data_IF_662016588988
#
_entry.id   IF_662016588988
#
_cell.length_a   1.000
_cell.length_b   1.000
_cell.length_c   1.000
_cell.angle_alpha   90.00
_cell.angle_beta   90.00
_cell.angle_gamma   90.00
#
_symmetry.space_group_name_H-M   'P 1'
#
loop_
_entity.id
_entity.type
_entity.pdbx_description
1 polymer ?
#
# COMPACT_ATOMS: atom_id res chain seq x y z
N UNK A 1 -33.10 -11.07 41.02
CA UNK A 1 -33.27 -12.39 40.13
C UNK A 1 -31.89 -11.76 38.95
N UNK A 2 -30.53 -11.76 38.55
CA UNK A 2 -30.15 -11.80 37.32
C UNK A 2 -30.15 -13.17 36.47
N UNK A 3 -30.40 -12.81 35.19
CA UNK A 3 -29.90 -13.63 34.24
C UNK A 3 -28.62 -13.74 33.66
N UNK A 4 -27.98 -14.93 33.53
CA UNK A 4 -27.20 -15.32 33.33
C UNK A 4 -26.27 -15.57 32.00
N UNK A 5 -25.54 -14.62 31.97
CA UNK A 5 -24.79 -14.48 30.26
C UNK A 5 -24.09 -15.88 29.71
N UNK A 6 -24.62 -16.61 28.51
CA UNK A 6 -24.03 -17.59 28.38
C UNK A 6 -22.85 -16.99 27.88
N UNK A 7 -21.03 -18.04 28.05
CA UNK A 7 -19.89 -17.81 28.02
C UNK A 7 -19.49 -18.61 26.54
N UNK A 8 -19.34 -17.51 25.84
CA UNK A 8 -18.24 -17.50 24.50
C UNK A 8 -17.53 -17.34 24.36
N UNK A 9 -16.72 -18.24 24.53
CA UNK A 9 -14.77 -18.35 23.65
C UNK A 9 -14.68 -17.71 22.48
N UNK A 10 -14.39 -16.47 22.02
CA UNK A 10 -13.46 -16.11 20.90
C UNK A 10 -12.94 -17.20 20.13
N UNK A 11 -13.50 -17.68 19.08
CA UNK A 11 -12.89 -18.49 17.90
C UNK A 11 -11.73 -17.32 17.30
N UNK A 12 -10.70 -17.32 17.28
CA UNK A 12 -9.20 -16.89 16.81
C UNK A 12 -9.84 -16.50 15.65
N UNK A 13 -9.20 -14.60 15.45
CA UNK A 13 -9.60 -14.34 14.08
C UNK A 13 -8.76 -14.69 13.20
N UNK A 14 -7.80 -15.86 12.89
CA UNK A 14 -7.10 -15.97 11.50
C UNK A 14 -8.40 -16.63 10.87
N UNK A 15 -8.83 -17.42 11.69
CA UNK A 15 -9.95 -18.17 10.31
C UNK A 15 -11.04 -17.27 10.23
N UNK A 16 -11.59 -16.33 10.23
CA UNK A 16 -12.83 -15.40 9.88
C UNK A 16 -11.78 -14.45 8.24
N UNK A 17 -10.55 -14.09 8.34
CA UNK A 17 -10.28 -13.41 7.33
C UNK A 17 -10.22 -14.70 6.30
N UNK A 18 -8.93 -16.18 6.50
CA UNK A 18 -9.13 -16.52 5.89
C UNK A 18 -10.40 -17.92 4.73
N UNK A 19 -11.80 -17.16 5.97
CA UNK A 19 -12.29 -18.00 5.58
C UNK A 19 -13.48 -16.63 4.17
N UNK A 20 -12.87 -15.84 4.22
CA UNK A 20 -13.50 -14.71 3.32
C UNK A 20 -13.06 -14.94 2.20
N UNK A 21 -11.32 -14.92 2.56
CA UNK A 21 -10.78 -15.51 1.23
C UNK A 21 -11.14 -16.84 0.41
N UNK A 22 -11.34 -17.53 1.17
CA UNK A 22 -11.90 -18.77 0.30
C UNK A 22 -13.27 -19.19 0.27
N UNK A 23 -14.12 -18.43 0.42
CA UNK A 23 -15.50 -17.48 -0.06
C UNK A 23 -15.35 -17.35 -1.22
N UNK A 24 -14.23 -16.00 -1.34
CA UNK A 24 -13.82 -15.10 -2.40
C UNK A 24 -13.45 -15.95 -3.82
N UNK A 25 -12.00 -16.73 -3.07
CA UNK A 25 -11.90 -18.53 -4.22
C UNK A 25 -13.17 -19.18 -4.27
N UNK A 26 -13.80 -19.94 -3.52
CA UNK A 26 -15.16 -20.99 -4.24
C UNK A 26 -15.95 -19.88 -4.82
N UNK A 27 -16.22 -18.75 -4.95
CA UNK A 27 -16.72 -18.18 -5.90
C UNK A 27 -16.68 -18.21 -7.38
N UNK A 28 -14.82 -18.14 -7.67
CA UNK A 28 -14.15 -17.84 -8.98
C UNK A 28 -13.91 -19.52 -8.99
N UNK A 29 -13.88 -19.95 -8.75
CA UNK A 29 -13.79 -21.84 -8.80
C UNK A 29 -15.33 -22.24 -9.31
N UNK A 30 -16.65 -22.13 -8.79
CA UNK A 30 -17.73 -22.45 -8.80
C UNK A 30 -18.23 -22.14 -10.59
N UNK A 31 -17.76 -20.44 -10.52
CA UNK A 31 -18.12 -19.79 -11.78
C UNK A 31 -17.38 -20.69 -13.38
N UNK A 32 -16.19 -21.52 -13.20
CA UNK A 32 -15.46 -22.03 -13.87
C UNK A 32 -15.81 -23.25 -14.08
N UNK A 33 -16.72 -23.94 -12.76
CA UNK A 33 -17.42 -24.95 -13.73
C UNK A 33 -18.63 -25.32 -14.33
N UNK A 34 -19.20 -23.64 -14.63
CA UNK A 34 -20.54 -23.86 -15.41
C UNK A 34 -20.16 -23.17 -16.80
N UNK A 35 -18.48 -23.12 -17.34
CA UNK A 35 -18.37 -23.17 -18.73
C UNK A 35 -17.64 -24.43 -19.24
N UNK A 36 -17.55 -25.42 -18.96
CA UNK A 36 -17.31 -26.46 -19.39
C UNK A 36 -18.65 -27.74 -19.65
N UNK A 37 -19.61 -27.35 -19.63
CA UNK A 37 -20.33 -28.20 -19.83
C UNK A 37 -20.70 -28.48 -21.75
N UNK A 38 -19.57 -28.18 -22.24
CA UNK A 38 -20.22 -28.79 -23.50
C UNK A 38 -19.01 -29.36 -24.55
N UNK A 39 -18.95 -30.94 -24.18
CA UNK A 39 -18.48 -31.92 -25.01
C UNK A 39 -18.46 -33.42 -24.47
N UNK A 40 -19.44 -34.19 -24.22
CA UNK A 40 -19.62 -35.62 -24.09
C UNK A 40 -19.17 -36.17 -25.64
N UNK A 41 -18.08 -37.16 -25.68
CA UNK A 41 -17.73 -37.86 -26.94
C UNK A 41 -16.96 -38.81 -26.42
N UNK A 42 -17.10 -40.12 -26.82
CA UNK A 42 -16.57 -41.65 -26.14
C UNK A 42 -15.15 -41.83 -27.06
N UNK A 43 -14.87 -42.81 -26.31
CA UNK A 43 -13.20 -43.17 -27.13
C UNK A 43 -12.70 -43.92 -28.10
N UNK A 44 -11.34 -43.45 -28.01
CA UNK A 44 -10.68 -44.61 -28.79
C UNK A 44 -9.36 -43.94 -28.85
N UNK A 45 -8.29 -44.74 -28.93
CA UNK A 45 -6.61 -44.96 -29.31
C UNK A 45 -5.83 -43.66 -29.24
N UNK A 46 -4.64 -44.23 -29.05
CA UNK A 46 -3.47 -43.89 -28.69
C UNK A 46 -2.62 -43.03 -29.71
N UNK A 47 -2.30 -42.43 -29.38
CA UNK A 47 -0.53 -41.44 -29.98
C UNK A 47 -0.32 -40.70 -29.64
N UNK A 48 1.28 -40.64 -28.62
CA UNK A 48 1.99 -39.49 -28.20
C UNK A 48 1.93 -38.07 -28.60
N UNK A 49 1.11 -37.32 -28.00
CA UNK A 49 1.18 -35.76 -27.93
C UNK A 49 1.61 -35.36 -26.67
N UNK A 50 3.14 -34.64 -27.29
CA UNK A 50 3.12 -33.30 -26.40
C UNK A 50 2.06 -32.69 -25.73
N UNK A 51 2.01 -32.74 -24.78
CA UNK A 51 0.94 -31.47 -23.82
C UNK A 51 1.53 -30.27 -23.84
N UNK A 52 1.42 -29.80 -25.58
CA UNK A 52 1.46 -27.96 -25.08
C UNK A 52 0.62 -27.83 -24.21
N UNK A 53 0.59 -26.86 -23.06
CA UNK A 53 0.44 -26.57 -22.08
C UNK A 53 0.04 -25.12 -22.67
N UNK A 54 -1.50 -25.39 -23.54
CA UNK A 54 -2.51 -24.21 -23.66
C UNK A 54 -2.69 -23.68 -22.69
N UNK A 55 -1.92 -22.03 -22.58
CA UNK A 55 -2.27 -20.90 -21.51
C UNK A 55 -3.45 -20.72 -22.15
N UNK A 56 -4.49 -21.52 -21.39
CA UNK A 56 -5.77 -20.44 -21.48
C UNK A 56 -5.64 -18.92 -20.85
N UNK A 57 -5.67 -18.18 -21.87
CA UNK A 57 -5.54 -16.15 -21.69
C UNK A 57 -6.99 -16.59 -21.25
N UNK A 58 -7.69 -16.66 -19.84
CA UNK A 58 -9.02 -16.19 -19.85
C UNK A 58 -9.35 -14.71 -19.93
N UNK A 59 -10.72 -14.51 -20.75
CA UNK A 59 -11.48 -13.37 -20.94
C UNK A 59 -11.39 -12.65 -19.73
N UNK A 60 -11.05 -11.58 -19.03
CA UNK A 60 -11.13 -10.77 -17.96
C UNK A 60 -12.34 -10.96 -17.72
N UNK A 61 -13.26 -11.33 -16.59
CA UNK A 61 -14.42 -10.85 -15.85
C UNK A 61 -14.62 -9.56 -15.66
N UNK A 62 -15.63 -9.13 -16.49
CA UNK A 62 -15.58 -7.91 -16.64
C UNK A 62 -16.88 -7.40 -15.43
N UNK A 63 -16.96 -7.33 -14.25
CA UNK A 63 -18.17 -7.01 -13.30
C UNK A 63 -18.73 -6.14 -13.54
N UNK A 64 -18.30 -5.04 -14.27
CA UNK A 64 -18.81 -3.67 -14.52
C UNK A 64 -17.84 -2.82 -13.05
N UNK A 65 -18.62 -1.44 -13.14
CA UNK A 65 -18.42 -0.80 -11.32
C UNK A 65 -19.03 -1.20 -10.24
N UNK A 66 -19.02 -0.95 -9.29
CA UNK A 66 -19.72 -1.71 -7.82
C UNK A 66 -21.24 -0.17 -7.85
N UNK A 67 -22.56 -1.04 -8.54
CA UNK A 67 -22.99 -0.12 -8.45
C UNK A 67 -24.26 -0.28 -7.42
N UNK A 68 -24.52 -1.25 -6.63
CA UNK A 68 -24.87 -1.05 -5.48
C UNK A 68 -24.49 -0.57 -4.17
N UNK A 69 -25.24 -0.02 -3.04
CA UNK A 69 -24.90 -0.13 -2.08
C UNK A 69 -25.81 -0.91 -0.69
N UNK A 70 -25.01 -0.91 0.63
CA UNK A 70 -25.79 -1.18 1.41
C UNK A 70 -26.67 -0.34 2.10
N UNK A 71 -27.74 -0.61 2.42
CA UNK A 71 -29.18 -0.07 2.84
C UNK A 71 -28.74 0.73 4.30
N UNK A 72 -27.98 -0.05 4.90
CA UNK A 72 -27.55 0.55 6.20
C UNK A 72 -26.06 1.34 6.31
N UNK A 73 -25.67 1.40 5.79
CA UNK A 73 -23.77 1.78 5.37
C UNK A 73 -23.72 2.38 4.53
N UNK A 74 -24.14 2.31 3.56
CA UNK A 74 -23.98 3.43 2.21
C UNK A 74 -22.69 2.56 1.37
N UNK A 75 -22.06 1.57 2.15
CA UNK A 75 -20.69 1.11 1.17
C UNK A 75 -21.27 0.34 -0.01
N UNK A 76 -20.25 0.81 -1.35
CA UNK A 76 -20.75 -0.04 -2.40
C UNK A 76 -20.55 -1.04 -2.90
N UNK A 77 -20.86 -2.12 -3.47
CA UNK A 77 -21.23 -3.19 -3.95
C UNK A 77 -21.31 -3.24 -5.31
N UNK A 78 -20.45 -4.81 -5.48
CA UNK A 78 -21.08 -5.37 -7.17
C UNK A 78 -22.75 -6.24 -6.79
N UNK A 79 -23.26 -6.47 -8.05
CA UNK A 79 -24.80 -7.04 -7.63
C UNK A 79 -24.12 -8.41 -7.02
N UNK A 80 -23.32 -9.50 -7.64
CA UNK A 80 -22.93 -10.62 -7.19
C UNK A 80 -22.16 -10.94 -5.66
N UNK A 81 -21.79 -9.88 -5.34
CA UNK A 81 -21.44 -9.54 -3.43
C UNK A 81 -22.71 -9.89 -2.82
N UNK A 82 -23.62 -9.94 -2.97
CA UNK A 82 -24.75 -10.21 -2.43
C UNK A 82 -24.93 -11.48 -2.00
N UNK A 83 -25.94 -11.67 -0.43
CA UNK A 83 -25.77 -12.44 0.58
C UNK A 83 -26.65 -13.57 -0.56
N UNK A 84 -27.44 -13.57 -0.87
CA UNK A 84 -28.55 -14.24 -1.12
C UNK A 84 -28.41 -14.56 -3.37
N UNK A 85 -27.96 -14.93 -3.54
CA UNK A 85 -27.43 -15.67 -5.10
C UNK A 85 -28.58 -16.32 -5.71
N UNK A 86 -30.21 -15.85 -5.97
CA UNK A 86 -30.93 -16.24 -6.19
C UNK A 86 -30.82 -15.41 -7.66
N UNK A 87 -31.48 -16.40 -8.88
CA UNK A 87 -30.99 -15.62 -10.34
C UNK A 87 -31.16 -14.06 -10.35
N UNK A 88 -32.02 -13.57 -10.08
CA UNK A 88 -32.76 -12.11 -10.20
C UNK A 88 -33.05 -11.88 -8.59
N UNK A 89 -31.84 -11.27 -7.87
CA UNK A 89 -32.99 -10.75 -6.36
C UNK A 89 -32.49 -9.34 -6.85
N UNK A 90 -34.18 -9.15 -6.47
CA UNK A 90 -34.56 -7.33 -6.61
C UNK A 90 -33.48 -6.34 -6.10
N UNK A 91 -33.86 -6.66 -4.35
CA UNK A 91 -33.87 -6.30 -3.28
C UNK A 91 -32.14 -6.69 -3.05
N UNK A 92 -31.06 -6.69 -2.89
CA UNK A 92 -29.96 -7.45 -2.67
C UNK A 92 -29.66 -6.99 -1.62
N UNK A 93 -29.30 -8.30 -0.88
CA UNK A 93 -29.00 -7.42 1.15
C UNK A 93 -27.07 -7.96 1.12
N UNK A 94 -26.57 -6.92 1.71
CA UNK A 94 -25.09 -6.92 1.86
C UNK A 94 -24.80 -6.85 3.35
N UNK A 95 -23.93 -8.08 3.67
CA UNK A 95 -23.18 -8.19 5.13
C UNK A 95 -22.03 -7.65 5.45
N UNK A 96 -21.12 -7.66 4.37
CA UNK A 96 -19.64 -7.62 4.83
C UNK A 96 -18.73 -6.31 4.84
N UNK A 97 -19.90 -4.70 4.92
CA UNK A 97 -19.44 -3.59 5.66
C UNK A 97 -19.86 -3.61 7.21
N UNK A 98 -21.21 -3.80 7.57
CA UNK A 98 -21.56 -3.64 8.61
C UNK A 98 -22.46 -4.70 9.20
N UNK A 99 -22.12 -5.82 8.67
CA UNK A 99 -23.09 -6.81 9.39
C UNK A 99 -24.54 -6.90 9.11
N UNK A 100 -25.22 -6.31 8.41
CA UNK A 100 -26.30 -6.13 8.29
C UNK A 100 -26.71 -5.27 9.13
N UNK A 101 -26.11 -4.12 9.62
CA UNK A 101 -26.22 -2.94 10.37
C UNK A 101 -25.90 -3.39 11.89
N UNK A 102 -25.84 -4.28 12.05
CA UNK A 102 -25.11 -4.49 13.57
C UNK A 102 -23.87 -3.98 14.07
N UNK A 103 -23.26 -3.12 13.08
CA UNK A 103 -21.61 -2.88 13.26
C UNK A 103 -22.52 -1.04 12.65
N UNK A 104 -21.69 -0.51 13.27
CA UNK A 104 -21.72 1.00 13.06
C UNK A 104 -20.66 1.56 12.58
N UNK A 105 -20.05 1.98 11.68
CA UNK A 105 -18.23 2.80 11.07
C UNK A 105 -19.14 4.35 11.23
N UNK A 106 -18.37 4.86 12.03
CA UNK A 106 -18.05 6.05 12.29
C UNK A 106 -17.36 6.42 10.91
N UNK A 107 -17.64 7.65 10.12
CA UNK A 107 -17.18 8.41 8.46
C UNK A 107 -16.01 8.52 8.83
N UNK A 108 -15.01 8.17 8.55
CA UNK A 108 -13.44 8.77 8.21
C UNK A 108 -13.36 10.36 8.20
N UNK A 109 -12.77 10.75 8.98
CA UNK A 109 -12.27 12.24 9.13
C UNK A 109 -11.73 12.78 7.53
N UNK A 110 -12.75 13.55 7.33
CA UNK A 110 -11.93 14.10 5.98
C UNK A 110 -10.46 14.45 5.66
N UNK A 111 -9.76 14.53 4.64
CA UNK A 111 -8.11 14.16 4.55
C UNK A 111 -7.90 15.63 4.35
N UNK A 112 -7.15 16.37 5.32
CA UNK A 112 -6.52 17.96 5.70
C UNK A 112 -6.03 18.50 4.26
N UNK A 113 -6.30 19.86 3.88
CA UNK A 113 -6.19 20.54 2.76
C UNK A 113 -4.61 20.83 2.80
N UNK A 114 -4.00 20.56 1.47
CA UNK A 114 -4.84 20.23 0.14
C UNK A 114 -4.74 18.93 -0.72
N UNK A 115 -4.87 18.25 0.85
CA UNK A 115 -4.46 16.48 0.10
C UNK A 115 -6.04 16.59 -0.61
N UNK A 116 -6.96 16.84 0.44
CA UNK A 116 -8.53 16.36 -0.02
C UNK A 116 -8.50 17.15 -1.44
N UNK A 117 -8.34 18.47 -1.84
CA UNK A 117 -8.52 19.00 -2.88
C UNK A 117 -8.22 18.67 -4.07
N UNK A 118 -6.87 17.42 -4.02
CA UNK A 118 -5.88 17.02 -4.73
C UNK A 118 -6.17 15.62 -4.72
N UNK A 119 -7.81 14.97 -4.03
CA UNK A 119 -8.00 13.51 -4.08
C UNK A 119 -9.14 13.53 -4.76
N UNK A 120 -9.98 14.52 -4.55
CA UNK A 120 -11.64 14.58 -5.22
C UNK A 120 -11.54 15.67 -6.61
N UNK A 121 -10.60 15.60 -6.83
CA UNK A 121 -10.44 16.07 -8.19
C UNK A 121 -11.01 18.11 -8.45
N UNK A 122 -11.16 18.52 -7.04
CA UNK A 122 -11.77 20.39 -7.37
C UNK A 122 -11.13 21.17 -8.46
N UNK A 123 -9.60 20.75 -8.51
CA UNK A 123 -8.85 21.01 -9.48
C UNK A 123 -8.23 20.49 -10.42
N UNK A 124 -9.21 19.88 -11.86
CA UNK A 124 -8.71 19.15 -12.36
C UNK A 124 -7.41 18.90 -13.01
N UNK A 125 -6.96 19.70 -13.31
CA UNK A 125 -5.16 20.42 -13.68
C UNK A 125 -4.61 19.35 -12.88
N UNK A 126 -4.17 20.10 -11.56
CA UNK A 126 -3.44 19.99 -10.21
C UNK A 126 -3.92 18.44 -9.76
N UNK A 127 -5.29 17.88 -9.57
CA UNK A 127 -5.64 16.52 -9.75
C UNK A 127 -4.90 15.68 -9.76
N UNK A 128 -5.31 15.98 -11.71
CA UNK A 128 -4.68 14.81 -12.95
C UNK A 128 -3.03 14.53 -12.57
N UNK A 129 -2.62 15.76 -12.63
CA UNK A 129 -1.05 16.16 -12.41
C UNK A 129 -0.88 14.86 -10.99
N UNK A 130 -1.26 15.24 -9.88
CA UNK A 130 -0.78 14.47 -9.00
C UNK A 130 -0.98 13.17 -8.78
N UNK A 131 -2.33 12.92 -9.46
CA UNK A 131 -3.22 11.67 -9.90
C UNK A 131 -2.07 10.54 -10.63
N UNK A 132 -1.42 11.35 -11.89
CA UNK A 132 -0.29 10.41 -12.61
C UNK A 132 0.96 10.14 -12.05
N UNK A 133 1.52 11.24 -10.90
CA UNK A 133 2.54 11.04 -10.41
C UNK A 133 2.62 11.14 -8.75
N UNK A 134 1.72 10.25 -8.55
CA UNK A 134 1.41 9.84 -7.15
C UNK A 134 2.46 9.38 -6.41
N UNK A 135 2.96 8.23 -6.79
CA UNK A 135 4.14 7.51 -6.69
C UNK A 135 5.40 7.75 -6.04
N UNK A 136 5.76 9.43 -7.37
CA UNK A 136 6.87 10.02 -6.93
C UNK A 136 6.67 11.16 -5.66
N UNK A 137 5.57 11.81 -5.73
CA UNK A 137 4.97 12.46 -4.52
C UNK A 137 5.32 11.57 -3.01
N UNK A 138 4.52 10.46 -3.20
CA UNK A 138 4.73 9.77 -1.73
C UNK A 138 6.24 9.41 -1.68
N UNK A 139 7.10 9.03 -2.58
CA UNK A 139 8.71 9.15 -2.74
C UNK A 139 9.33 9.99 -1.99
N UNK A 140 8.81 11.24 -2.43
CA UNK A 140 9.07 12.67 -1.47
C UNK A 140 8.69 12.58 -0.02
N UNK A 141 7.57 12.30 -0.04
CA UNK A 141 7.61 12.62 1.39
C UNK A 141 7.53 11.27 2.46
N UNK A 142 8.24 10.20 2.13
CA UNK A 142 8.62 8.63 2.51
C UNK A 142 9.82 8.98 3.76
N UNK A 143 8.90 8.61 4.95
CA UNK A 143 10.01 9.06 6.57
C UNK A 143 10.84 7.72 6.36
N UNK A 144 10.45 6.25 5.54
CA UNK A 144 11.23 5.31 5.84
C UNK A 144 11.29 4.67 4.75
N UNK A 145 12.79 3.82 4.66
CA UNK A 145 12.48 2.86 3.34
C UNK A 145 12.38 1.25 3.46
N UNK A 146 11.85 0.75 2.71
CA UNK A 146 11.14 -0.63 2.58
C UNK A 146 12.56 -1.57 2.81
N UNK A 147 12.64 -2.25 3.71
CA UNK A 147 14.03 -3.77 4.17
C UNK A 147 12.89 -4.98 3.78
N UNK A 148 13.47 -5.52 2.60
CA UNK A 148 12.70 -6.47 2.32
C UNK A 148 14.09 -7.06 1.79
N UNK A 149 14.09 -8.75 2.37
CA UNK A 149 15.09 -9.53 1.19
C UNK A 149 14.37 -10.15 -0.10
N UNK A 150 14.92 -9.30 -1.28
CA UNK A 150 14.50 -9.57 -2.84
C UNK A 150 15.02 -10.59 -3.02
N UNK A 151 14.31 -11.80 -3.89
CA UNK A 151 14.62 -13.13 -4.34
C UNK A 151 14.53 -12.17 -5.84
N UNK A 152 15.62 -12.34 -6.61
CA UNK A 152 15.78 -12.12 -8.09
C UNK A 152 16.08 -13.20 -8.67
N UNK A 153 16.25 -14.40 -8.32
CA UNK A 153 16.59 -16.08 -8.93
C UNK A 153 15.20 -16.63 -9.64
N UNK A 154 14.16 -15.56 -9.39
CA UNK A 154 12.66 -16.00 -10.68
C UNK A 154 12.45 -15.21 -11.76
N UNK A 155 13.33 -14.01 -12.00
CA UNK A 155 13.68 -13.04 -13.04
C UNK A 155 14.73 -14.01 -14.09
N UNK A 156 14.20 -15.00 -14.51
CA UNK A 156 15.30 -15.86 -15.82
C UNK A 156 15.03 -15.19 -17.23
N UNK A 157 14.16 -13.95 -17.18
CA UNK A 157 13.91 -13.56 -18.56
C UNK A 157 12.84 -14.63 -19.43
N UNK A 158 12.21 -15.22 -18.76
CA UNK A 158 11.18 -16.06 -19.85
C UNK A 158 9.17 -15.91 -19.61
N UNK A 159 9.54 -14.87 -18.25
CA UNK A 159 8.30 -14.29 -18.26
C UNK A 159 7.91 -12.88 -17.35
N UNK A 160 6.78 -12.06 -17.30
CA UNK A 160 6.74 -10.94 -16.66
C UNK A 160 7.25 -10.86 -15.68
N UNK A 161 7.86 -9.52 -15.41
CA UNK A 161 8.57 -9.32 -14.02
C UNK A 161 7.92 -9.22 -12.62
N UNK A 162 8.63 -10.44 -11.83
CA UNK A 162 8.18 -10.97 -10.63
C UNK A 162 8.60 -10.45 -9.47
N UNK A 163 8.21 -9.48 -8.73
CA UNK A 163 8.93 -9.09 -7.57
C UNK A 163 8.59 -9.84 -6.16
N UNK A 164 9.68 -10.78 -5.95
CA UNK A 164 9.69 -11.63 -4.71
C UNK A 164 10.25 -11.52 -3.77
N UNK A 165 9.52 -11.02 -2.75
CA UNK A 165 10.40 -10.63 -1.27
C UNK A 165 10.08 -11.93 -0.39
N UNK A 166 11.21 -12.78 0.54
CA UNK A 166 11.31 -13.77 1.20
C UNK A 166 11.41 -13.18 2.48
N UNK A 167 10.76 -13.85 3.66
CA UNK A 167 11.22 -13.47 4.98
C UNK A 167 10.16 -12.12 5.62
N UNK A 168 10.82 -11.25 6.16
CA UNK A 168 10.13 -10.35 6.75
C UNK A 168 10.12 -8.79 6.28
N UNK A 169 9.07 -8.38 5.69
CA UNK A 169 8.98 -6.73 5.91
C UNK A 169 9.63 -5.95 6.63
N UNK A 170 10.51 -4.96 6.82
CA UNK A 170 11.10 -4.49 8.21
C UNK A 170 10.73 -2.79 7.55
N UNK A 171 10.56 -1.57 8.19
CA UNK A 171 10.75 -0.28 7.74
C UNK A 171 12.26 0.23 8.28
N UNK A 172 12.90 0.13 7.41
CA UNK A 172 14.43 0.91 7.59
C UNK A 172 14.20 2.46 8.01
N UNK A 173 14.93 2.74 9.16
CA UNK A 173 15.11 4.17 8.99
C UNK A 173 17.01 4.76 9.50
N UNK A 174 17.30 5.68 8.57
CA UNK A 174 18.64 5.74 9.02
C UNK A 174 18.97 6.47 9.43
N UNK A 175 20.02 7.06 9.74
CA UNK A 175 21.35 8.08 10.66
C UNK A 175 19.98 9.71 10.30
N UNK A 176 19.72 10.26 11.01
CA UNK A 176 19.12 11.23 11.50
C UNK A 176 19.42 12.41 10.60
N UNK A 177 21.08 12.44 9.93
CA UNK A 177 21.46 13.63 9.31
C UNK A 177 22.34 12.71 7.98
N UNK A 178 22.55 13.23 6.69
CA UNK A 178 23.21 12.47 5.52
C UNK A 178 24.73 12.38 5.76
N UNK A 179 24.69 11.37 5.51
CA UNK A 179 26.52 11.29 5.48
C UNK A 179 27.32 12.34 4.87
N UNK A 180 29.09 12.47 4.92
CA UNK A 180 29.25 14.08 4.29
C UNK A 180 29.17 13.63 2.83
N UNK A 181 28.84 14.42 1.85
CA UNK A 181 28.51 14.82 0.66
C UNK A 181 27.69 13.24 -0.03
N UNK A 182 26.87 13.13 0.67
CA UNK A 182 25.28 12.00 0.43
C UNK A 182 24.51 13.43 0.11
N UNK A 183 23.28 13.30 -0.49
CA UNK A 183 22.04 13.74 -0.52
C UNK A 183 21.51 13.28 0.55
N UNK A 184 20.51 13.90 1.56
CA UNK A 184 19.28 13.67 2.70
C UNK A 184 18.39 12.42 1.70
N UNK A 185 17.86 11.49 2.30
CA UNK A 185 16.87 10.59 1.92
C UNK A 185 15.96 10.31 2.94
N UNK A 186 14.64 10.06 2.93
CA UNK A 186 13.88 10.09 3.67
C UNK A 186 13.16 10.53 4.88
N UNK A 187 13.38 10.22 6.02
CA UNK A 187 13.17 11.05 7.60
C UNK A 187 14.08 12.10 7.69
N UNK A 188 15.44 12.34 6.82
CA UNK A 188 16.75 13.11 6.93
C UNK A 188 16.16 14.43 6.06
N UNK A 189 15.09 14.43 5.34
CA UNK A 189 14.24 15.62 4.43
C UNK A 189 13.75 16.23 5.34
N UNK A 190 13.09 15.73 6.63
CA UNK A 190 12.21 16.64 7.88
C UNK A 190 13.31 17.29 8.91
N UNK A 191 14.90 16.94 8.86
CA UNK A 191 15.73 17.33 9.49
C UNK A 191 16.47 18.25 8.93
N UNK A 192 17.53 17.87 7.72
CA UNK A 192 18.47 18.38 6.85
C UNK A 192 18.12 19.63 6.33
N UNK A 193 18.66 20.98 6.31
CA UNK A 193 18.66 21.73 5.45
C UNK A 193 16.90 22.21 5.29
N UNK A 194 16.49 22.85 5.81
CA UNK A 194 14.82 23.13 6.08
C UNK A 194 14.06 23.77 5.23
N UNK A 195 15.50 24.68 5.45
CA UNK A 195 15.32 26.20 4.30
C UNK A 195 14.98 25.54 2.47
N UNK A 196 15.77 24.80 2.30
CA UNK A 196 15.96 23.97 0.90
C UNK A 196 15.02 22.77 0.98
N UNK A 197 14.32 22.68 1.61
CA UNK A 197 13.51 21.11 1.93
C UNK A 197 13.06 20.77 0.62
N UNK A 198 11.91 21.78 -0.37
CA UNK A 198 10.98 21.33 -1.59
C UNK A 198 12.70 20.97 -2.80
N UNK A 199 13.81 21.64 -3.10
CA UNK A 199 14.27 21.37 -3.82
C UNK A 199 15.12 20.13 -3.26
N UNK A 200 15.25 20.17 -2.13
CA UNK A 200 15.98 18.50 -1.66
C UNK A 200 14.76 17.18 -1.93
N UNK A 201 13.43 17.34 -1.69
CA UNK A 201 12.46 16.50 -2.08
C UNK A 201 12.19 16.43 -3.28
N UNK A 202 12.52 17.10 -4.43
CA UNK A 202 12.48 17.17 -5.35
C UNK A 202 13.17 16.13 -6.53
N UNK A 203 14.86 16.54 -5.37
CA UNK A 203 15.96 15.93 -6.21
C UNK A 203 15.72 14.38 -5.85
N UNK A 204 15.16 13.79 -4.65
CA UNK A 204 15.08 12.11 -4.51
C UNK A 204 13.95 12.16 -5.43
N UNK A 205 13.02 12.50 -5.81
CA UNK A 205 11.84 11.91 -6.99
C UNK A 205 12.57 11.55 -8.07
N UNK A 206 13.58 12.91 -8.17
CA UNK A 206 14.23 12.79 -10.18
C UNK A 206 15.01 11.57 -10.06
N UNK A 207 16.22 11.41 -8.87
CA UNK A 207 17.04 10.21 -9.36
C UNK A 207 16.46 8.74 -8.59
N UNK A 208 15.23 8.45 -8.52
CA UNK A 208 14.86 7.12 -8.51
C UNK A 208 14.33 6.22 -9.54
N UNK A 209 14.74 6.79 -10.52
CA UNK A 209 14.93 6.49 -11.69
C UNK A 209 16.09 6.20 -12.54
N UNK A 210 17.03 6.02 -11.89
CA UNK A 210 18.24 5.23 -11.65
C UNK A 210 18.62 4.13 -11.17
N UNK A 211 17.91 3.06 -11.41
CA UNK A 211 17.86 1.73 -10.82
C UNK A 211 19.58 1.37 -10.48
N UNK A 212 19.99 1.16 -9.08
CA UNK A 212 21.17 0.41 -8.81
C UNK A 212 21.36 -0.79 -9.79
N UNK A 213 21.67 -0.46 -10.52
CA UNK A 213 22.49 -1.20 -11.82
C UNK A 213 23.59 -0.57 -11.88
N UNK A 214 24.63 -0.86 -11.22
CA UNK A 214 26.25 -1.29 -11.23
C UNK A 214 26.26 -2.21 -12.00
N UNK A 215 26.17 -1.95 -13.22
CA UNK A 215 26.81 -2.65 -14.78
C UNK A 215 27.35 -1.80 -15.08
N UNK A 216 28.97 -1.81 -14.92
CA UNK A 216 29.74 -1.27 -15.36
C UNK A 216 29.63 -1.79 -16.73
N UNK A 217 28.91 -0.88 -17.94
CA UNK A 217 29.30 -1.98 -19.64
C UNK A 217 29.20 -0.40 -20.02
N UNK A 218 30.27 0.13 -20.48
CA UNK A 218 30.79 1.22 -20.89
C UNK A 218 30.12 0.68 -22.43
N UNK A 219 29.08 1.54 -22.72
CA UNK A 219 28.26 1.05 -24.10
C UNK A 219 26.80 2.18 -24.46
N UNK A 220 27.61 3.33 -24.43
CA UNK A 220 26.50 4.27 -24.78
C UNK A 220 25.70 3.50 -25.76
N UNK A 221 24.39 3.21 -25.13
CA UNK A 221 22.87 3.20 -26.64
C UNK A 221 22.44 4.71 -25.94
N UNK A 222 22.24 6.01 -26.37
CA UNK A 222 21.52 6.51 -26.79
C UNK A 222 19.72 6.15 -26.69
N UNK A 223 19.17 5.86 -25.57
CA UNK A 223 17.76 5.46 -25.62
C UNK A 223 17.27 6.90 -25.42
N UNK A 224 16.71 7.09 -26.87
CA UNK A 224 16.16 8.38 -27.47
C UNK A 224 14.55 7.44 -26.60
N UNK A 225 14.27 7.33 -25.96
CA UNK A 225 12.80 7.23 -25.36
C UNK A 225 12.27 8.25 -24.52
N UNK A 226 11.37 9.11 -25.95
CA UNK A 226 10.41 10.60 -24.77
C UNK A 226 9.77 9.82 -23.72
N UNK A 227 10.34 9.45 -22.76
CA UNK A 227 9.89 9.33 -21.20
C UNK A 227 9.78 10.72 -20.55
N UNK A 228 8.30 11.14 -20.76
CA UNK A 228 8.23 12.55 -20.03
C UNK A 228 9.30 12.84 -18.70
N UNK A 229 10.16 13.32 -18.64
CA UNK A 229 10.47 13.60 -17.82
C UNK A 229 9.67 14.12 -16.24
N UNK A 230 9.63 13.11 -15.27
CA UNK A 230 8.26 13.68 -14.36
C UNK A 230 8.91 15.60 -13.75
N UNK A 231 8.25 16.21 -13.51
CA UNK A 231 8.35 18.10 -13.58
C UNK A 231 7.50 17.70 -12.41
N UNK A 232 8.02 17.51 -11.44
CA UNK A 232 7.10 18.22 -10.05
C UNK A 232 6.84 19.27 -9.64
N UNK A 233 5.32 19.70 -8.85
CA UNK A 233 4.92 20.72 -9.03
C UNK A 233 5.23 21.62 -7.92
N UNK A 234 5.89 22.11 -7.47
CA UNK A 234 6.74 23.17 -6.42
C UNK A 234 5.42 23.50 -5.47
N UNK A 235 4.52 24.26 -5.79
CA UNK A 235 3.17 24.44 -4.78
C UNK A 235 2.58 22.89 -4.20
N UNK A 236 2.49 22.16 -4.92
CA UNK A 236 2.21 20.61 -4.11
C UNK A 236 3.06 20.92 -3.10
N UNK A 237 4.59 20.65 -3.94
CA UNK A 237 5.59 19.96 -2.65
C UNK A 237 5.25 20.81 -1.36
N UNK A 238 5.43 22.23 -1.53
CA UNK A 238 5.40 23.16 -0.52
C UNK A 238 4.18 23.08 0.42
N UNK A 239 2.72 23.10 -0.51
CA UNK A 239 1.32 22.92 0.34
C UNK A 239 1.80 21.42 0.98
N UNK A 240 1.97 20.52 0.84
CA UNK A 240 2.23 18.90 1.37
C UNK A 240 2.90 19.06 2.93
N UNK A 241 4.07 19.72 2.55
CA UNK A 241 5.24 19.80 3.48
C UNK A 241 4.24 20.92 4.52
N UNK A 242 3.47 22.14 4.18
CA UNK A 242 3.17 22.95 5.11
C UNK A 242 1.45 22.21 5.92
N UNK A 243 0.89 21.12 5.28
CA UNK A 243 -0.31 20.11 5.80
C UNK A 243 0.73 19.39 7.29
N UNK A 244 1.62 18.86 6.48
CA UNK A 244 1.97 17.40 7.36
C UNK A 244 2.40 18.37 8.60
N UNK A 245 3.48 19.32 8.64
CA UNK A 245 4.12 20.22 9.72
C UNK A 245 2.92 20.55 10.75
N UNK A 246 1.67 21.40 9.94
CA UNK A 246 0.73 21.44 11.03
C UNK A 246 -0.10 19.95 11.61
N UNK A 247 -0.74 19.22 10.97
CA UNK A 247 -1.43 17.90 11.35
C UNK A 247 -0.61 16.88 11.83
N UNK A 248 0.24 16.65 11.48
CA UNK A 248 1.23 15.13 11.76
C UNK A 248 2.54 15.30 12.83
N UNK A 249 1.92 14.52 13.63
CA UNK A 249 2.53 14.82 14.65
C UNK A 249 3.76 13.94 15.00
N UNK A 250 4.22 13.12 14.12
CA UNK A 250 5.66 12.34 13.86
C UNK A 250 6.63 13.53 12.98
N UNK A 251 5.80 14.83 12.39
CA UNK A 251 6.71 15.82 11.40
C UNK A 251 7.28 16.47 12.30
N UNK A 252 6.14 16.73 13.23
CA UNK A 252 6.53 17.92 14.20
C UNK A 252 7.62 17.10 14.93
N UNK A 253 7.95 15.86 15.21
CA UNK A 253 8.65 15.51 16.43
C UNK A 253 10.07 15.35 15.83
N UNK A 254 10.39 15.21 14.19
CA UNK A 254 11.21 14.92 13.67
C UNK A 254 11.86 17.13 13.29
N UNK A 255 10.68 17.81 13.58
CA UNK A 255 10.95 19.52 13.71
C UNK A 255 11.46 19.46 14.70
N UNK A 256 11.07 19.33 15.83
CA UNK A 256 11.69 19.26 17.42
C UNK A 256 13.19 18.80 16.93
N UNK A 257 12.90 17.34 17.07
CA UNK A 257 14.71 17.09 16.44
C UNK A 257 15.93 18.65 15.67
N UNK A 258 14.93 18.65 14.71
CA UNK A 258 15.76 19.49 13.51
C UNK A 258 16.51 20.56 14.65
N UNK A 259 15.27 21.72 15.22
CA UNK A 259 15.67 22.94 15.96
C UNK A 259 16.81 22.44 16.75
N UNK A 260 16.95 21.02 17.47
CA UNK A 260 17.48 21.11 18.93
C UNK A 260 19.33 20.26 17.98
N UNK A 261 19.42 19.77 16.94
CA UNK A 261 20.85 19.65 16.31
C UNK A 261 21.37 21.05 15.68
N UNK A 262 20.18 22.02 15.06
CA UNK A 262 20.83 23.02 14.62
C UNK A 262 21.77 24.10 15.42
N UNK A 263 21.17 24.07 17.24
CA UNK A 263 21.67 24.33 18.20
C UNK A 263 22.84 24.16 18.90
N UNK A 264 23.06 22.57 19.10
CA UNK A 264 23.93 22.01 19.34
C UNK A 264 24.61 20.96 18.59
N UNK A 265 26.18 21.27 17.91
CA UNK A 265 26.37 20.16 17.55
C UNK A 265 27.21 18.99 18.29
N UNK A 266 26.90 19.02 19.11
CA UNK A 266 27.60 17.75 20.19
C UNK A 266 26.79 16.52 20.92
N UNK A 267 25.55 17.32 20.73
CA UNK A 267 24.34 16.34 21.71
C UNK A 267 24.04 14.93 20.46
N UNK A 268 24.34 13.93 21.18
CA UNK A 268 23.65 12.36 20.65
C UNK A 268 22.31 12.41 20.72
N UNK A 269 21.39 12.64 19.93
CA UNK A 269 19.96 12.55 19.80
C UNK A 269 19.56 11.31 19.28
N UNK A 270 18.43 10.79 20.31
CA UNK A 270 17.64 9.76 19.48
C UNK A 270 16.34 9.75 19.41
N UNK A 271 15.65 9.51 18.49
CA UNK A 271 14.33 9.69 18.17
C UNK A 271 13.16 8.16 18.65
N UNK A 272 12.56 7.51 19.49
CA UNK A 272 12.38 6.89 19.87
C UNK A 272 9.96 6.89 19.88
N UNK A 273 9.85 6.43 18.89
CA UNK A 273 8.65 5.94 18.56
C UNK A 273 7.93 4.92 19.45
N UNK A 274 7.26 5.51 20.14
CA UNK A 274 5.96 4.26 21.36
C UNK A 274 5.47 4.12 20.35
N UNK A 275 5.07 2.84 20.22
CA UNK A 275 3.59 2.42 19.46
C UNK A 275 3.14 2.18 21.09
N UNK A 276 1.73 2.55 20.82
CA UNK A 276 0.86 2.21 22.39
C UNK A 276 0.42 0.87 21.79
N UNK A 277 0.72 -0.22 22.22
CA UNK A 277 0.21 -1.26 22.57
C UNK A 277 -1.38 -1.23 22.81
N UNK A 278 -2.14 -1.95 22.36
CA UNK A 278 -3.84 -1.71 22.54
C UNK A 278 -4.45 -0.90 22.61
N UNK A 279 -4.15 0.52 21.95
CA UNK A 279 -5.28 1.62 21.38
C UNK A 279 -5.49 1.68 20.54
N UNK A 280 -5.57 0.35 19.71
CA UNK A 280 -6.53 -0.11 18.52
C UNK A 280 -7.54 -0.77 19.30
N UNK A 281 -8.73 -0.44 19.24
CA UNK A 281 -9.68 -1.39 19.22
C UNK A 281 -9.66 -2.75 18.37
N UNK A 282 -10.54 -3.50 18.21
CA UNK A 282 -10.82 -4.46 17.12
C UNK A 282 -11.05 -3.74 15.95
N UNK A 283 -10.90 -4.88 14.89
CA UNK A 283 -10.94 -4.38 13.28
C UNK A 283 -11.84 -3.11 12.97
N UNK A 284 -12.60 -2.60 13.61
CA UNK A 284 -13.51 -1.46 13.36
C UNK A 284 -12.90 -0.21 13.54
N UNK A 285 -11.51 -0.10 14.63
CA UNK A 285 -11.51 0.97 15.24
C UNK A 285 -10.55 2.17 13.90
N UNK A 286 -10.77 3.38 14.06
CA UNK A 286 -9.84 3.98 12.78
C UNK A 286 -8.41 3.86 13.32
N UNK A 287 -7.27 4.60 12.56
CA UNK A 287 -6.36 3.31 12.52
C UNK A 287 -5.35 5.08 13.18
N UNK A 288 -4.43 4.80 13.92
CA UNK A 288 -4.00 5.99 14.83
C UNK A 288 -2.23 5.43 14.54
N UNK A 289 -1.86 7.07 14.38
CA UNK A 289 -0.09 7.27 13.63
C UNK A 289 0.83 5.91 14.33
N UNK A 290 0.27 6.09 15.78
CA UNK A 290 1.55 4.65 16.73
C UNK A 290 1.40 3.47 16.09
N UNK A 291 0.71 2.82 15.05
CA UNK A 291 0.67 1.79 14.29
C UNK A 291 2.25 1.27 13.57
N UNK A 292 3.24 2.17 13.90
CA UNK A 292 4.50 1.54 13.32
C UNK A 292 5.04 0.05 13.50
N UNK A 293 4.75 -0.68 13.02
CA UNK A 293 5.41 -2.18 13.79
C UNK A 293 6.65 -2.11 12.87
N UNK A 294 8.04 -2.17 13.78
CA UNK A 294 8.78 -2.70 13.33
C UNK A 294 9.58 -1.57 12.75
N UNK A 295 10.14 -0.81 13.57
CA UNK A 295 11.88 0.34 13.23
C UNK A 295 13.28 -0.50 13.67
N UNK A 296 13.53 -1.01 12.55
CA UNK A 296 14.77 -1.19 12.54
C UNK A 296 15.86 -0.59 12.33
N UNK A 297 16.54 0.07 13.27
CA UNK A 297 18.26 0.99 13.33
C UNK A 297 18.83 0.09 12.93
N UNK A 298 19.50 0.12 11.51
CA UNK A 298 21.37 -0.69 11.21
C UNK A 298 20.70 -1.30 10.15
N UNK A 299 22.10 -2.32 9.90
CA UNK A 299 21.72 -3.54 8.57
C UNK A 299 21.08 -4.94 9.39
N UNK A 300 20.33 -4.87 8.15
CA UNK A 300 19.66 -6.35 8.29
C UNK A 300 20.75 -7.19 7.95
N UNK A 301 21.45 -8.32 9.49
CA UNK A 301 22.04 -9.56 9.47
C UNK A 301 22.63 -9.57 10.85
N UNK A 302 23.25 -8.47 11.21
CA UNK A 302 24.06 -9.18 12.52
C UNK A 302 23.44 -9.23 13.46
N UNK A 303 22.33 -9.33 13.95
CA UNK A 303 21.81 -9.67 15.45
C UNK A 303 20.42 -9.75 15.26
N UNK A 304 19.98 -11.02 15.55
CA UNK A 304 18.52 -11.81 15.85
C UNK A 304 18.16 -11.05 16.92
N UNK A 305 18.14 -9.93 17.27
CA UNK A 305 17.40 -9.57 18.56
C UNK A 305 16.59 -8.03 17.90
N UNK A 306 15.03 -8.48 18.09
CA UNK A 306 14.08 -8.06 17.63
C UNK A 306 13.61 -6.71 19.16
#
# INVERSE_FOLDING_TARGET
RRPSVPDSTPRSNSHVATENHRRRLDVITRNRSRGNEASTTSMSDTHSQIFAHKRTIFEPLTLGGPQCSCQHCGALFWYDERVRRERHTQNPTYNLCCKGGKVSLQPYDPPPQPLLDLLTSQNSSLSSHFFHHIRQYNTMFAMTSMGAKIDESINDGRGPYIFKISGQVCHRVGSMRPSRGQRPEYAQLYIFDTECEVSNRINVASSSRTGSSSRTTSSSRIASSTHTLFQANEGIVQSLITMLNTHNPIVKLFRTASQRLHGNDSDHLYIRIYGKPDAHGDIYSAPVASEVVGLVVGDLGSSNVG
#
